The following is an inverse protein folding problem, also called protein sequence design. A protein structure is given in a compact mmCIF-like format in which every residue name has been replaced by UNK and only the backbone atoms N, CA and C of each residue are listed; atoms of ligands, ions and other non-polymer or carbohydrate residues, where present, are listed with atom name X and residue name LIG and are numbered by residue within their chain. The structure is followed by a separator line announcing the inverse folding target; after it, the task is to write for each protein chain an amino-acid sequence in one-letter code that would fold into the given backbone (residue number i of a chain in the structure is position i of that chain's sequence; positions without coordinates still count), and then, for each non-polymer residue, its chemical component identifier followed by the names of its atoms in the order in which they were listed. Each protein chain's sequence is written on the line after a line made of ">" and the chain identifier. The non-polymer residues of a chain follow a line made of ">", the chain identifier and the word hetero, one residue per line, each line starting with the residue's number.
data_IF_157754537138
#
_entry.id   IF_157754537138
#
_cell.length_a   1.000
_cell.length_b   1.000
_cell.length_c   1.000
_cell.angle_alpha   90.00
_cell.angle_beta   90.00
_cell.angle_gamma   90.00
#
_symmetry.space_group_name_H-M   'P 1'
#
loop_
_entity.id
_entity.type
_entity.pdbx_description
1 polymer ?
#
# COMPACT_ATOMS: atom_id res chain seq x y z
N UNK A 1 -8.92 -19.87 -21.25
CA UNK A 1 -10.06 -19.13 -20.42
C UNK A 1 -10.41 -19.22 -18.70
N UNK A 2 -10.75 -20.20 -18.33
CA UNK A 2 -11.16 -20.27 -16.71
C UNK A 2 -9.51 -19.65 -15.52
N UNK A 3 -7.99 -20.08 -16.26
CA UNK A 3 -7.08 -20.05 -15.71
C UNK A 3 -7.14 -18.38 -15.40
N UNK A 4 -7.42 -17.72 -16.66
CA UNK A 4 -7.42 -16.21 -16.71
C UNK A 4 -8.45 -15.51 -15.51
N UNK A 5 -9.44 -16.01 -15.71
CA UNK A 5 -10.03 -15.65 -14.91
C UNK A 5 -9.69 -15.50 -13.50
N UNK A 6 -9.54 -16.81 -12.78
CA UNK A 6 -8.64 -16.57 -11.80
C UNK A 6 -7.50 -15.56 -11.16
N UNK A 7 -6.72 -15.41 -12.45
CA UNK A 7 -5.85 -14.39 -12.44
C UNK A 7 -6.54 -13.08 -12.30
N UNK A 8 -7.28 -13.24 -12.89
CA UNK A 8 -7.69 -11.42 -12.57
C UNK A 8 -8.72 -11.33 -11.41
N UNK A 9 -9.58 -12.18 -10.88
CA UNK A 9 -10.30 -12.25 -9.92
C UNK A 9 -9.04 -12.35 -8.38
N UNK A 10 -7.96 -12.70 -8.61
CA UNK A 10 -6.91 -12.90 -7.79
C UNK A 10 -6.76 -11.05 -7.92
N UNK A 11 -6.16 -10.77 -8.80
CA UNK A 11 -5.50 -9.02 -8.82
C UNK A 11 -6.60 -8.14 -8.01
N UNK A 12 -7.79 -8.34 -8.86
CA UNK A 12 -8.91 -7.45 -8.08
C UNK A 12 -9.03 -7.94 -6.89
N UNK A 13 -8.70 -8.59 -6.09
CA UNK A 13 -9.09 -9.22 -4.75
C UNK A 13 -8.05 -8.37 -4.04
N UNK A 14 -6.72 -8.12 -4.64
CA UNK A 14 -5.56 -7.49 -3.66
C UNK A 14 -5.54 -5.83 -4.11
N UNK A 15 -6.09 -5.94 -4.95
CA UNK A 15 -6.47 -4.27 -5.28
C UNK A 15 -7.46 -3.45 -4.01
N UNK A 16 -8.59 -4.50 -4.01
CA UNK A 16 -10.01 -3.96 -3.14
C UNK A 16 -9.14 -4.08 -1.52
N UNK A 17 -7.90 -5.65 -1.63
CA UNK A 17 -7.58 -5.36 0.22
C UNK A 17 -6.60 -4.06 0.38
N UNK A 18 -5.88 -3.75 -0.60
CA UNK A 18 -4.93 -2.91 -0.76
C UNK A 18 -5.38 -1.67 -0.58
N UNK A 19 -6.55 -0.93 -1.35
CA UNK A 19 -7.52 0.23 -0.52
C UNK A 19 -8.01 0.15 0.60
N UNK A 20 -8.41 -1.11 1.15
CA UNK A 20 -9.20 -0.88 2.27
C UNK A 20 -8.28 -0.62 3.61
N UNK A 21 -6.50 -1.65 3.75
CA UNK A 21 -6.01 -1.86 4.34
C UNK A 21 -5.20 -0.13 4.27
N UNK A 22 -4.74 0.86 3.17
CA UNK A 22 -4.52 1.71 2.96
C UNK A 22 -5.32 2.97 3.40
N UNK A 23 -6.01 2.54 3.53
CA UNK A 23 -7.75 4.18 4.04
C UNK A 23 -7.62 3.38 5.56
N UNK A 24 -7.61 2.15 6.06
CA UNK A 24 -7.48 2.20 7.57
C UNK A 24 -6.03 2.27 8.37
N UNK A 25 -5.49 2.35 7.45
CA UNK A 25 -4.08 2.95 8.09
C UNK A 25 -4.15 4.45 7.80
N UNK A 26 -4.14 5.59 6.78
CA UNK A 26 -4.87 6.86 7.11
C UNK A 26 -5.65 7.19 8.16
N UNK A 27 -6.84 6.51 8.42
CA UNK A 27 -7.42 7.02 9.31
C UNK A 27 -7.27 6.28 10.76
N UNK A 28 -6.51 5.28 10.93
CA UNK A 28 -5.64 5.17 12.67
C UNK A 28 -4.75 5.58 13.06
N UNK A 29 -3.73 5.43 11.63
CA UNK A 29 -2.36 6.76 11.96
C UNK A 29 -2.60 8.42 11.67
N UNK A 30 -3.00 8.70 10.02
CA UNK A 30 -2.91 10.09 10.10
C UNK A 30 -4.05 10.90 11.05
N UNK A 31 -5.10 10.54 11.28
CA UNK A 31 -6.02 11.16 11.95
C UNK A 31 -6.32 10.77 13.20
N UNK A 32 -5.64 9.77 13.74
CA UNK A 32 -5.77 9.73 15.66
C UNK A 32 -4.14 10.32 15.94
N UNK A 33 -3.30 10.41 15.11
CA UNK A 33 -2.34 10.98 15.69
C UNK A 33 -1.95 12.45 15.74
N UNK A 34 -2.60 13.32 17.25
CA UNK A 34 -2.71 14.27 18.03
C UNK A 34 -2.11 14.10 19.06
N UNK A 35 -0.48 14.94 18.91
CA UNK A 35 0.00 15.03 20.08
C UNK A 35 -0.61 16.48 21.31
N UNK A 36 -0.94 16.03 22.21
CA UNK A 36 -1.72 17.23 23.54
C UNK A 36 -0.87 17.84 23.79
N UNK A 37 -0.52 18.51 22.71
CA UNK A 37 0.69 19.72 23.17
C UNK A 37 0.24 21.02 22.59
N UNK A 38 -0.56 21.72 23.47
CA UNK A 38 -1.15 22.91 23.35
C UNK A 38 0.09 23.98 22.36
N UNK A 39 -0.55 24.70 21.31
CA UNK A 39 0.12 26.22 20.85
C UNK A 39 0.90 25.47 19.54
N UNK A 40 1.54 26.16 18.33
CA UNK A 40 1.87 26.02 17.20
C UNK A 40 3.51 25.38 17.21
N UNK A 41 3.85 25.07 17.87
CA UNK A 41 5.14 23.77 18.07
C UNK A 41 4.74 22.32 17.97
N UNK A 42 3.39 22.13 18.66
CA UNK A 42 2.68 20.64 18.68
C UNK A 42 1.93 20.26 17.72
N UNK A 43 1.44 21.62 17.10
CA UNK A 43 0.91 21.30 15.46
C UNK A 43 2.03 21.13 14.65
N UNK A 44 3.19 21.96 14.22
CA UNK A 44 4.24 21.66 13.51
C UNK A 44 4.80 20.13 13.72
N UNK A 45 5.26 19.98 15.17
CA UNK A 45 5.87 18.40 15.27
C UNK A 45 4.75 17.19 14.53
N UNK A 46 3.36 17.40 14.96
CA UNK A 46 2.48 16.28 14.43
C UNK A 46 2.44 16.27 13.28
N UNK A 47 2.22 17.55 12.53
CA UNK A 47 2.16 17.48 11.02
C UNK A 47 3.50 16.67 10.14
N UNK A 48 4.58 17.28 11.23
CA UNK A 48 6.19 16.33 10.47
C UNK A 48 6.17 15.04 10.67
N UNK A 49 5.17 14.67 11.68
CA UNK A 49 5.40 12.96 12.49
C UNK A 49 4.11 12.47 11.27
N UNK A 50 3.04 13.05 10.84
CA UNK A 50 2.28 12.34 9.88
C UNK A 50 3.01 12.54 8.65
N UNK A 51 3.52 13.41 7.83
CA UNK A 51 4.03 13.14 6.73
C UNK A 51 5.24 12.24 6.21
N UNK A 52 6.45 12.11 7.68
CA UNK A 52 7.06 11.34 7.61
C UNK A 52 7.04 9.79 7.76
N UNK A 53 5.51 9.64 8.33
CA UNK A 53 5.07 8.43 8.19
C UNK A 53 4.14 7.91 7.79
N UNK A 54 3.83 8.97 6.81
CA UNK A 54 3.07 8.86 5.53
C UNK A 54 3.92 8.71 4.13
N UNK A 55 5.28 8.88 4.16
CA UNK A 55 6.34 8.88 3.16
C UNK A 55 6.62 7.57 3.39
N UNK A 56 7.06 7.02 5.08
CA UNK A 56 7.23 5.46 5.30
C UNK A 56 6.46 4.55 4.52
N UNK A 57 5.19 4.65 5.08
CA UNK A 57 4.05 3.75 4.73
C UNK A 57 3.91 3.49 3.14
N UNK A 58 4.06 4.83 2.42
CA UNK A 58 4.07 4.69 0.72
C UNK A 58 5.05 4.38 0.26
N UNK A 59 6.15 4.28 0.83
CA UNK A 59 7.13 3.64 0.42
C UNK A 59 7.46 1.83 0.53
N UNK A 60 6.93 1.49 1.69
CA UNK A 60 6.52 0.05 1.90
C UNK A 60 5.38 -0.41 1.01
N UNK A 61 4.18 0.57 0.89
CA UNK A 61 2.83 -0.22 0.05
C UNK A 61 4.06 -0.17 -1.24
N UNK A 62 4.82 0.84 -1.90
CA UNK A 62 5.30 0.98 -3.58
C UNK A 62 6.28 -0.67 -3.45
N UNK A 63 6.88 -0.93 -2.73
CA UNK A 63 7.49 -2.30 -2.17
C UNK A 63 6.77 -3.38 -2.67
N UNK A 64 5.78 -3.25 -1.95
CA UNK A 64 4.87 -4.43 -1.99
C UNK A 64 4.18 -4.93 -2.89
N UNK A 65 3.36 -3.54 -3.84
CA UNK A 65 3.35 -3.48 -5.16
C UNK A 65 4.45 -4.10 -6.52
N UNK A 66 5.63 -3.77 -5.79
CA UNK A 66 6.64 -3.87 -6.92
C UNK A 66 6.78 -5.23 -6.82
N UNK A 67 6.84 -6.27 -5.32
CA UNK A 67 7.48 -7.71 -4.86
C UNK A 67 5.88 -8.65 -6.22
N UNK A 68 4.49 -7.69 -5.83
CA UNK A 68 3.43 -8.58 -6.35
C UNK A 68 3.49 -8.51 -7.79
N UNK A 69 4.10 -7.57 -8.39
CA UNK A 69 4.23 -7.47 -10.02
C UNK A 69 5.13 -8.28 -10.32
N UNK A 70 6.26 -8.30 -9.88
CA UNK A 70 7.42 -9.52 -10.04
C UNK A 70 6.47 -10.98 -9.72
N UNK A 71 6.07 -11.23 -8.71
CA UNK A 71 5.70 -12.53 -8.67
C UNK A 71 4.75 -12.76 -9.71
N UNK A 72 3.55 -12.10 -9.87
CA UNK A 72 2.69 -12.26 -11.17
C UNK A 72 3.23 -11.87 -12.78
N UNK A 73 4.06 -11.11 -12.80
CA UNK A 73 4.52 -10.94 -14.36
C UNK A 73 5.97 -11.85 -14.69
N UNK A 74 6.76 -12.53 -13.49
CA UNK A 74 7.67 -13.18 -13.52
C UNK A 74 6.83 -14.65 -13.77
N UNK A 75 6.24 -14.87 -13.14
CA UNK A 75 5.40 -16.63 -13.42
C UNK A 75 4.71 -16.72 -14.70
N UNK A 76 4.64 -15.15 -15.44
CA UNK A 76 3.68 -14.64 -16.57
C UNK A 76 4.83 -15.08 -18.18
N UNK A 77 5.81 -14.45 -17.73
CA UNK A 77 6.91 -14.21 -18.23
C UNK A 77 7.96 -15.64 -18.92
N UNK A 78 8.00 -16.47 -17.62
CA UNK A 78 8.63 -17.71 -17.42
C UNK A 78 8.19 -18.64 -18.38
N UNK A 79 6.55 -18.31 -19.01
CA UNK A 79 5.81 -19.15 -19.71
C UNK A 79 5.79 -19.06 -21.07
N UNK A 80 6.28 -17.90 -21.61
CA UNK A 80 6.37 -17.06 -22.58
C UNK A 80 8.10 -17.63 -23.16
N UNK A 81 8.68 -18.02 -22.43
CA UNK A 81 9.75 -18.09 -22.69
C UNK A 81 10.48 -19.73 -22.99
N UNK A 82 9.31 -20.83 -22.75
CA UNK A 82 9.51 -22.04 -22.70
C UNK A 82 8.93 -22.56 -23.66
N UNK A 83 8.11 -21.69 -24.70
CA UNK A 83 7.51 -21.88 -25.96
C UNK A 83 8.19 -21.57 -27.27
#
# INVERSE_FOLDING_TARGET
>A
MRKQLIYLTGILIIVWLSIIFGSYFIAAFLLKLAFPISGWIGTFLTNIARTVLGVAIAIIWIYGWKKLYTLYFKWNLRKLKTK
#
